data_IF_989534429610
#
_entry.id   IF_989534429610
#
_cell.length_a   1.000
_cell.length_b   1.000
_cell.length_c   1.000
_cell.angle_alpha   90.00
_cell.angle_beta   90.00
_cell.angle_gamma   90.00
#
_symmetry.space_group_name_H-M   'P 1'
#
loop_
_entity.id
_entity.type
_entity.pdbx_description
1 polymer ?
#
# COMPACT_ATOMS: atom_id res chain seq x y z
N UNK A 1 6.30 1.82 33.93
CA UNK A 1 6.68 2.66 33.00
C UNK A 1 5.95 3.62 32.21
N UNK A 2 6.40 4.80 31.93
CA UNK A 2 5.90 5.84 31.75
C UNK A 2 5.22 5.43 30.18
N UNK A 3 4.06 6.17 29.80
CA UNK A 3 3.20 6.26 28.38
C UNK A 3 4.08 7.17 27.29
N UNK A 4 3.74 7.10 26.49
CA UNK A 4 4.58 7.76 24.98
C UNK A 4 4.04 9.43 25.29
N UNK A 5 4.89 10.16 24.89
CA UNK A 5 4.72 11.56 25.64
C UNK A 5 4.48 12.67 24.33
N UNK A 6 4.95 11.81 23.12
CA UNK A 6 4.55 12.29 21.97
C UNK A 6 3.87 11.54 20.94
N UNK A 7 3.48 11.94 20.25
CA UNK A 7 3.23 10.73 18.80
C UNK A 7 3.77 11.43 17.50
N UNK A 8 4.14 10.96 16.63
CA UNK A 8 4.45 10.78 15.26
C UNK A 8 3.54 10.47 14.37
N UNK A 9 3.16 11.24 13.76
CA UNK A 9 2.75 10.59 12.37
C UNK A 9 2.85 10.70 10.73
N UNK A 10 2.82 10.06 10.17
CA UNK A 10 3.51 9.78 8.83
C UNK A 10 2.50 9.70 8.08
N UNK A 11 2.28 10.78 6.94
CA UNK A 11 1.81 10.42 5.69
C UNK A 11 2.70 10.04 4.58
N UNK A 12 2.76 8.80 4.34
CA UNK A 12 3.56 7.93 3.39
C UNK A 12 3.60 8.19 1.59
N UNK A 13 3.98 9.08 1.53
CA UNK A 13 4.14 9.22 -0.33
C UNK A 13 5.20 8.49 -0.83
N UNK A 14 5.01 8.23 -2.17
CA UNK A 14 6.43 7.76 -2.94
C UNK A 14 7.19 8.45 -2.39
N UNK A 15 7.46 9.65 -3.32
CA UNK A 15 8.61 10.35 -3.52
C UNK A 15 8.88 11.01 -2.33
N UNK A 16 8.20 11.68 -1.54
CA UNK A 16 8.05 12.20 -0.26
C UNK A 16 6.99 11.62 0.41
N UNK A 17 7.14 11.76 2.13
CA UNK A 17 6.91 11.44 3.48
C UNK A 17 6.08 13.20 3.76
N UNK A 18 4.78 12.75 4.94
CA UNK A 18 4.90 14.33 5.25
C UNK A 18 5.48 13.67 7.03
N UNK A 19 5.88 14.63 7.92
CA UNK A 19 5.50 13.94 9.50
C UNK A 19 5.09 14.77 10.05
N UNK A 20 4.30 14.59 11.26
CA UNK A 20 3.78 15.71 12.17
C UNK A 20 3.96 15.38 13.42
N UNK A 21 4.67 15.90 14.24
CA UNK A 21 4.81 15.59 15.91
C UNK A 21 3.91 16.40 16.81
N UNK A 22 3.01 15.70 17.45
CA UNK A 22 2.29 16.76 18.44
C UNK A 22 2.74 15.51 20.17
N UNK A 23 2.66 16.78 20.98
CA UNK A 23 2.77 16.33 22.06
C UNK A 23 0.93 15.77 22.86
N UNK A 24 0.97 15.53 24.09
CA UNK A 24 -0.27 14.68 24.55
C UNK A 24 -1.16 16.01 25.07
N UNK A 25 -1.24 17.14 24.57
CA UNK A 25 -2.60 18.27 24.71
C UNK A 25 -2.74 18.13 23.06
N UNK A 26 -2.39 17.71 22.10
CA UNK A 26 -2.34 17.81 20.84
C UNK A 26 -1.57 18.72 20.09
N UNK A 27 -1.10 19.53 20.34
CA UNK A 27 0.03 20.91 20.04
C UNK A 27 1.01 20.61 19.18
N UNK A 28 0.75 20.56 18.03
CA UNK A 28 2.09 20.51 16.95
C UNK A 28 3.35 20.88 17.26
N UNK A 29 4.60 19.90 17.50
CA UNK A 29 5.63 20.40 17.83
C UNK A 29 6.53 20.52 16.79
N UNK A 30 6.39 19.89 15.31
CA UNK A 30 7.05 19.70 14.32
C UNK A 30 6.01 19.09 12.99
N UNK A 31 5.98 19.65 12.11
CA UNK A 31 5.60 19.41 10.50
C UNK A 31 6.45 19.32 9.38
N UNK A 32 6.70 18.47 9.05
CA UNK A 32 8.07 18.42 7.89
C UNK A 32 7.67 17.40 6.67
N UNK A 33 7.81 18.19 5.26
CA UNK A 33 8.37 17.24 4.11
C UNK A 33 9.53 16.50 4.38
N UNK A 34 9.54 15.68 3.67
CA UNK A 34 11.00 14.71 3.73
C UNK A 34 11.09 13.64 2.50
N UNK A 35 12.23 13.89 2.05
CA UNK A 35 12.33 12.91 1.02
C UNK A 35 12.67 11.66 1.29
N UNK A 36 12.12 10.48 0.14
CA UNK A 36 11.89 8.89 1.17
C UNK A 36 13.49 8.21 0.40
N UNK A 37 13.98 9.67 1.21
CA UNK A 37 15.69 8.46 0.77
C UNK A 37 16.19 8.92 2.33
N UNK A 38 17.09 7.88 2.50
CA UNK A 38 17.69 7.28 3.53
C UNK A 38 18.34 8.18 4.51
N UNK A 39 19.21 9.27 4.00
CA UNK A 39 19.66 10.22 4.99
C UNK A 39 18.83 11.27 5.30
N UNK A 40 17.99 11.78 4.34
CA UNK A 40 16.82 12.97 5.01
C UNK A 40 15.77 12.10 5.99
N UNK A 41 15.60 10.87 6.16
CA UNK A 41 14.92 10.17 6.90
C UNK A 41 14.97 10.07 8.30
N UNK A 42 16.83 9.48 8.40
CA UNK A 42 17.25 9.84 9.50
C UNK A 42 17.46 10.55 10.16
N UNK A 43 17.76 12.01 9.17
CA UNK A 43 17.79 13.16 9.89
C UNK A 43 16.76 13.45 10.19
N UNK A 44 15.17 13.69 9.67
CA UNK A 44 14.12 13.71 10.96
C UNK A 44 13.71 12.51 11.49
N UNK A 45 14.31 11.29 11.60
CA UNK A 45 13.76 10.45 12.77
C UNK A 45 14.95 11.28 14.09
N UNK A 46 16.20 11.47 14.01
CA UNK A 46 17.03 12.14 14.76
C UNK A 46 16.70 12.83 15.91
N UNK A 47 16.03 13.96 14.54
CA UNK A 47 15.28 15.03 15.00
C UNK A 47 14.30 14.98 16.61
N UNK A 48 13.30 14.11 15.65
CA UNK A 48 12.04 13.71 16.58
C UNK A 48 12.66 13.52 17.95
N UNK A 49 13.32 12.26 17.89
CA UNK A 49 13.87 11.87 18.88
C UNK A 49 14.63 12.72 19.80
N UNK A 50 15.14 13.60 19.66
CA UNK A 50 16.09 14.57 20.47
C UNK A 50 14.74 15.69 21.03
N UNK A 51 13.42 15.70 20.45
CA UNK A 51 12.52 16.64 20.76
C UNK A 51 11.88 16.01 22.07
N UNK A 52 12.19 14.39 22.03
CA UNK A 52 11.23 13.92 22.85
C UNK A 52 12.19 14.25 24.25
N UNK A 53 13.22 14.55 24.28
CA UNK A 53 14.46 14.63 25.17
C UNK A 53 14.22 13.25 26.23
N UNK A 54 14.76 12.27 26.09
CA UNK A 54 14.62 10.94 26.55
C UNK A 54 13.43 10.34 26.70
N UNK A 55 12.00 11.25 26.47
CA UNK A 55 10.76 10.72 26.30
C UNK A 55 10.57 9.74 25.43
N UNK A 56 9.38 8.63 25.05
CA UNK A 56 9.14 7.73 24.62
C UNK A 56 7.99 8.34 22.99
N UNK A 57 8.69 8.49 22.01
CA UNK A 57 7.68 8.92 21.16
C UNK A 57 6.89 7.40 20.24
N UNK A 58 5.72 7.79 20.35
CA UNK A 58 4.90 6.88 19.16
C UNK A 58 4.17 7.35 18.06
N UNK A 59 5.72 6.66 17.32
CA UNK A 59 4.99 6.26 15.65
C UNK A 59 3.65 6.10 15.10
N UNK A 60 3.49 6.70 14.38
CA UNK A 60 2.17 5.98 13.23
C UNK A 60 2.38 6.52 11.86
N UNK A 61 1.83 5.44 11.16
CA UNK A 61 2.16 5.46 9.53
C UNK A 61 0.77 4.72 8.81
N UNK A 62 0.48 5.40 7.59
CA UNK A 62 -0.93 4.83 7.02
C UNK A 62 -0.61 3.34 5.80
N UNK A 63 0.75 3.76 5.44
CA UNK A 63 1.17 2.21 4.65
C UNK A 63 1.77 1.14 5.02
N UNK A 64 1.56 0.19 5.06
CA UNK A 64 2.49 -1.35 5.37
C UNK A 64 3.45 -1.60 4.51
N UNK A 65 3.55 -0.79 3.45
CA UNK A 65 5.19 -1.47 2.49
C UNK A 65 4.91 -0.32 1.40
N UNK A 66 5.21 -0.86 0.28
CA UNK A 66 5.37 -0.28 -1.43
C UNK A 66 6.53 1.33 -0.38
N UNK A 67 5.81 2.19 -1.13
CA UNK A 67 6.55 3.78 -0.23
C UNK A 67 7.30 3.83 0.79
N UNK A 68 6.47 3.44 1.96
CA UNK A 68 6.86 3.10 3.43
C UNK A 68 7.53 2.49 3.94
N UNK A 69 8.15 1.12 3.00
CA UNK A 69 9.47 0.22 3.18
C UNK A 69 10.26 0.54 3.91
N UNK A 70 11.20 1.65 3.50
CA UNK A 70 12.57 2.21 4.21
C UNK A 70 12.21 3.09 5.56
N UNK A 71 11.36 4.10 5.40
CA UNK A 71 11.18 4.74 7.04
C UNK A 71 10.57 3.83 7.95
N UNK A 72 9.81 3.13 7.27
CA UNK A 72 9.54 1.90 8.41
C UNK A 72 10.77 1.28 8.69
N UNK A 73 11.60 0.55 8.17
CA UNK A 73 12.83 -0.28 8.63
C UNK A 73 13.91 0.75 9.10
N UNK A 74 14.24 1.92 9.04
CA UNK A 74 14.83 2.93 9.82
C UNK A 74 14.10 3.04 11.12
N UNK A 75 12.90 3.37 11.25
CA UNK A 75 12.26 3.52 12.89
C UNK A 75 12.34 1.62 13.12
N UNK A 76 11.93 0.96 12.65
CA UNK A 76 12.50 -0.63 13.51
C UNK A 76 13.45 -0.63 13.75
N UNK A 77 14.77 -0.09 12.93
CA UNK A 77 16.15 -0.59 13.11
C UNK A 77 16.44 -0.07 14.18
N UNK A 78 16.05 1.52 15.16
CA UNK A 78 16.69 2.32 16.25
C UNK A 78 15.43 1.65 17.31
N UNK A 79 14.54 0.67 17.00
CA UNK A 79 13.88 0.69 18.58
C UNK A 79 12.90 1.36 18.55
N UNK A 80 12.25 2.25 17.43
CA UNK A 80 11.05 3.37 18.33
C UNK A 80 9.90 2.13 17.54
N UNK A 81 8.88 2.32 18.82
CA UNK A 81 7.57 1.86 18.46
C UNK A 81 6.36 2.97 17.46
N UNK A 82 6.32 1.73 16.57
CA UNK A 82 5.68 2.30 15.17
C UNK A 82 4.31 1.52 15.32
N UNK A 83 3.06 1.97 15.32
CA UNK A 83 1.73 1.50 14.61
C UNK A 83 1.64 1.53 13.53
N UNK A 84 0.35 0.62 13.25
CA UNK A 84 -0.11 0.41 11.72
C UNK A 84 -1.10 1.51 11.44
N UNK A 85 -2.11 2.45 10.90
CA UNK A 85 -3.16 2.99 10.97
C UNK A 85 -3.69 2.79 9.48
N UNK A 86 -5.14 2.30 9.22
CA UNK A 86 -5.24 1.57 8.13
C UNK A 86 -5.83 3.13 7.51
N UNK A 87 -5.49 3.46 5.91
CA UNK A 87 -6.26 4.56 5.19
C UNK A 87 -7.48 5.10 5.62
N UNK A 88 -8.47 3.83 5.62
CA UNK A 88 -9.65 4.12 6.01
C UNK A 88 -10.11 4.52 7.51
N UNK A 89 -9.11 4.71 8.28
CA UNK A 89 -9.37 5.65 9.73
C UNK A 89 -9.08 6.52 9.18
N UNK A 90 -8.33 7.08 8.48
CA UNK A 90 -7.64 8.00 8.66
C UNK A 90 -9.06 9.45 7.69
N UNK A 91 -9.09 8.56 6.89
CA UNK A 91 -10.35 8.83 5.75
C UNK A 91 -11.34 9.39 6.66
N UNK A 92 -11.69 8.68 7.28
CA UNK A 92 -13.03 8.87 8.28
C UNK A 92 -13.13 9.90 9.11
N UNK A 93 -11.56 9.87 9.45
CA UNK A 93 -11.27 10.76 11.14
C UNK A 93 -11.28 12.14 10.25
N UNK A 94 -10.94 12.13 9.27
CA UNK A 94 -10.87 13.56 8.45
C UNK A 94 -11.59 14.21 7.85
N UNK A 95 -13.23 14.04 8.33
CA UNK A 95 -14.07 14.41 8.20
C UNK A 95 -14.24 15.47 9.65
N UNK A 96 -13.96 15.01 10.58
CA UNK A 96 -13.82 15.46 11.85
C UNK A 96 -12.93 17.04 11.97
N UNK A 97 -11.77 16.61 11.14
CA UNK A 97 -11.01 17.91 10.96
C UNK A 97 -11.28 18.99 10.83
N UNK A 98 -10.77 20.42 11.02
CA UNK A 98 -11.68 21.65 10.28
C UNK A 98 -10.15 22.11 9.00
N UNK A 99 -10.95 22.31 7.93
CA UNK A 99 -10.54 22.92 6.76
C UNK A 99 -10.89 21.87 5.82
N UNK A 100 -11.07 22.74 4.53
CA UNK A 100 -11.87 21.98 3.00
C UNK A 100 -10.25 22.08 2.39
N UNK A 101 -9.82 20.61 1.95
CA UNK A 101 -8.64 20.39 1.94
C UNK A 101 -7.89 19.03 2.13
N UNK A 102 -7.81 18.44 1.03
CA UNK A 102 -6.86 17.34 1.18
C UNK A 102 -4.96 17.73 1.62
N UNK A 103 -4.45 17.84 2.42
CA UNK A 103 -2.87 17.92 2.16
C UNK A 103 -2.48 17.10 3.24
N UNK A 104 -0.35 16.77 2.64
CA UNK A 104 -0.17 15.54 2.96
C UNK A 104 0.53 15.79 4.93
N UNK A 105 0.29 17.03 5.48
CA UNK A 105 0.55 17.90 6.52
C UNK A 105 -0.85 17.47 7.75
N UNK A 106 -1.98 17.76 7.04
CA UNK A 106 -3.35 17.45 7.55
C UNK A 106 -3.40 15.51 8.04
N UNK A 107 -3.19 15.10 6.72
CA UNK A 107 -3.97 13.37 6.98
C UNK A 107 -2.23 13.11 7.94
N UNK A 108 -0.94 13.22 7.89
CA UNK A 108 0.02 13.16 9.03
C UNK A 108 -0.72 13.73 10.24
N UNK A 109 -1.28 14.71 10.79
CA UNK A 109 -1.27 15.27 11.79
C UNK A 109 -2.98 14.26 12.48
N UNK A 110 -3.30 14.24 11.65
CA UNK A 110 -4.37 12.95 11.93
C UNK A 110 -4.17 12.29 12.09
N UNK A 111 -3.25 11.21 11.93
CA UNK A 111 -2.57 9.74 11.83
C UNK A 111 -1.73 10.19 13.34
N UNK A 112 -1.21 11.31 13.41
CA UNK A 112 -0.59 11.45 14.60
C UNK A 112 -1.65 11.33 16.13
N UNK A 113 -2.76 12.23 15.87
CA UNK A 113 -3.79 12.27 16.72
C UNK A 113 -4.67 11.15 16.92
N UNK A 114 -4.67 10.34 16.36
CA UNK A 114 -5.16 8.76 16.28
C UNK A 114 -4.64 7.93 16.67
N UNK A 115 -3.24 8.22 16.48
CA UNK A 115 -2.49 7.62 17.24
C UNK A 115 -2.28 7.48 19.09
N UNK A 116 -2.50 8.97 18.99
CA UNK A 116 -2.68 9.81 20.71
C UNK A 116 -4.03 9.35 21.06
N UNK A 117 -5.00 8.76 20.57
CA UNK A 117 -6.66 8.64 20.97
C UNK A 117 -6.63 6.68 21.34
N UNK A 118 -6.00 6.30 20.43
CA UNK A 118 -6.89 5.12 20.00
C UNK A 118 -5.52 3.96 21.00
N UNK A 119 -6.24 2.79 21.06
CA UNK A 119 -5.40 1.81 21.96
C UNK A 119 -5.76 0.49 21.23
N UNK A 120 -6.24 0.61 19.96
CA UNK A 120 -6.63 -0.86 19.22
C UNK A 120 -6.23 -0.88 17.78
N UNK A 121 -4.93 -0.09 18.08
CA UNK A 121 -3.93 -0.19 16.90
C UNK A 121 -3.04 -1.20 16.57
N UNK A 122 -2.60 -1.44 15.27
CA UNK A 122 -1.29 -2.91 15.35
C UNK A 122 -0.21 -2.06 15.40
N UNK A 123 0.48 -3.03 16.34
CA UNK A 123 2.33 -2.11 16.35
C UNK A 123 2.62 -3.38 15.13
N UNK A 124 4.13 -2.07 15.06
CA UNK A 124 5.02 -3.21 14.03
C UNK A 124 6.04 -3.58 14.54
N UNK A 125 6.48 -5.22 14.14
CA UNK A 125 7.29 -5.87 14.99
C UNK A 125 8.20 -5.81 13.72
N UNK A 126 9.22 -6.13 14.51
CA UNK A 126 10.66 -7.06 13.89
C UNK A 126 10.23 -8.11 12.82
N UNK A 127 10.02 -8.10 12.12
CA UNK A 127 9.60 -8.87 10.90
C UNK A 127 10.86 -9.86 10.24
N UNK A 128 10.30 -11.23 10.88
CA UNK A 128 10.80 -12.41 10.16
C UNK A 128 11.39 -12.11 9.21
N UNK A 129 12.40 -12.64 8.25
CA UNK A 129 12.97 -12.75 6.57
C UNK A 129 11.69 -13.28 6.04
N UNK A 130 11.38 -14.39 6.43
CA UNK A 130 10.22 -15.30 6.08
C UNK A 130 9.00 -14.81 5.58
N UNK A 131 8.49 -13.41 6.65
CA UNK A 131 7.39 -12.76 6.46
C UNK A 131 7.54 -11.40 5.44
N UNK A 132 8.28 -11.23 5.24
CA UNK A 132 9.24 -9.86 4.08
C UNK A 132 8.82 -11.07 2.87
N UNK A 133 9.21 -12.08 2.69
CA UNK A 133 9.39 -12.75 1.29
C UNK A 133 7.69 -13.26 0.79
N UNK A 134 6.99 -13.53 1.87
CA UNK A 134 5.67 -14.01 2.06
C UNK A 134 4.60 -12.68 1.24
N UNK A 135 5.32 -11.27 2.31
CA UNK A 135 4.65 -10.32 1.30
C UNK A 135 4.76 -10.23 0.20
N UNK A 136 5.82 -10.51 -0.21
CA UNK A 136 6.56 -9.99 -1.84
C UNK A 136 6.14 -11.08 -2.77
N UNK A 137 5.71 -12.56 -2.46
CA UNK A 137 4.99 -13.55 -3.62
C UNK A 137 3.53 -13.27 -2.95
N UNK A 138 3.03 -12.92 -2.20
CA UNK A 138 1.36 -12.31 -2.35
C UNK A 138 1.08 -11.27 -2.85
N UNK A 139 2.19 -10.30 -3.17
CA UNK A 139 1.63 -9.10 -3.91
C UNK A 139 2.05 -9.56 -5.27
N UNK A 140 2.90 -10.38 -5.31
CA UNK A 140 3.54 -10.85 -7.21
C UNK A 140 2.43 -11.35 -7.46
N UNK A 141 1.85 -12.03 -6.59
CA UNK A 141 0.33 -13.01 -7.06
C UNK A 141 -0.76 -11.99 -7.36
N UNK A 142 -0.74 -11.42 -6.71
CA UNK A 142 -1.96 -10.32 -7.16
C UNK A 142 -2.23 -9.35 -8.36
N UNK A 143 -0.51 -8.58 -8.38
CA UNK A 143 -0.29 -8.10 -9.94
C UNK A 143 -0.57 -9.13 -11.07
N UNK A 144 0.10 -10.49 -11.13
CA UNK A 144 -0.44 -10.98 -12.07
C UNK A 144 -1.45 -11.93 -12.48
N UNK A 145 -2.41 -11.66 -11.59
CA UNK A 145 -3.73 -12.12 -11.52
C UNK A 145 -4.47 -10.86 -11.36
N UNK A 146 -4.34 -9.99 -11.51
CA UNK A 146 -4.86 -8.41 -12.79
C UNK A 146 -4.12 -8.44 -13.90
N UNK A 147 -2.70 -8.82 -13.94
CA UNK A 147 -2.29 -9.10 -15.44
C UNK A 147 -2.88 -10.21 -16.07
N UNK A 148 -3.11 -11.06 -15.75
CA UNK A 148 -4.08 -12.42 -16.13
C UNK A 148 -5.50 -11.42 -16.89
N UNK A 149 -6.51 -10.95 -15.99
CA UNK A 149 -7.82 -10.58 -16.30
C UNK A 149 -7.77 -9.59 -16.72
N UNK A 150 -6.82 -8.58 -16.92
CA UNK A 150 -6.23 -7.56 -18.63
C UNK A 150 -6.46 -8.56 -20.01
N UNK A 151 -5.67 -9.50 -19.87
CA UNK A 151 -5.64 -10.16 -20.81
C UNK A 151 -6.24 -10.39 -21.28
N UNK A 152 -7.23 -11.44 -20.37
CA UNK A 152 -8.61 -12.29 -20.75
C UNK A 152 -9.62 -10.59 -21.55
N UNK A 153 -9.75 -10.25 -20.65
CA UNK A 153 -10.86 -8.68 -21.13
C UNK A 153 -10.43 -8.18 -22.36
N UNK A 154 -9.33 -8.10 -22.98
CA UNK A 154 -8.81 -7.78 -24.29
C UNK A 154 -9.10 -8.97 -25.19
N UNK A 155 -8.43 -10.09 -24.97
CA UNK A 155 -8.93 -10.88 -25.66
C UNK A 155 -10.58 -11.18 -26.13
N UNK A 156 -11.26 -11.27 -25.28
CA UNK A 156 -12.80 -11.51 -25.39
C UNK A 156 -13.23 -10.00 -26.40
N UNK A 157 -12.76 -8.91 -26.21
CA UNK A 157 -12.81 -8.02 -26.21
C UNK A 157 -12.85 -7.94 -28.13
N UNK A 158 -11.22 -8.53 -28.89
CA UNK A 158 -11.07 -8.89 -29.92
C UNK A 158 -12.11 -9.64 -30.45
N UNK A 159 -12.82 -11.29 -29.56
CA UNK A 159 -13.55 -12.14 -30.64
C UNK A 159 -14.69 -11.55 -30.46
N UNK A 160 -15.00 -10.80 -29.59
CA UNK A 160 -16.34 -9.98 -30.09
C UNK A 160 -16.72 -8.98 -31.19
N UNK A 161 -15.02 -8.88 -31.79
CA UNK A 161 -15.48 -7.84 -32.93
C UNK A 161 -15.32 -9.03 -34.01
N UNK A 162 -14.41 -10.07 -34.04
CA UNK A 162 -14.42 -11.21 -35.01
C UNK A 162 -15.00 -12.24 -35.04
N UNK A 163 -15.36 -12.56 -34.14
CA UNK A 163 -16.18 -13.82 -33.69
C UNK A 163 -17.02 -13.80 -32.51
N UNK A 164 -18.23 -13.67 -32.84
CA UNK A 164 -19.16 -13.43 -31.48
C UNK A 164 -19.43 -14.58 -30.58
N UNK A 165 -19.85 -15.42 -31.30
CA UNK A 165 -19.98 -17.01 -31.53
C UNK A 165 -19.36 -17.45 -30.23
N UNK A 166 -17.98 -17.35 -30.67
CA UNK A 166 -16.83 -17.65 -30.34
C UNK A 166 -16.87 -17.66 -28.49
N UNK A 167 -16.72 -15.98 -28.59
CA UNK A 167 -16.67 -15.55 -27.45
C UNK A 167 -17.63 -15.76 -26.39
N UNK A 168 -18.85 -16.25 -27.06
CA UNK A 168 -19.88 -16.83 -25.92
C UNK A 168 -19.60 -18.38 -25.67
N UNK A 169 -18.88 -19.12 -26.40
CA UNK A 169 -19.24 -19.69 -26.39
C UNK A 169 -17.95 -21.04 -25.05
N UNK A 170 -17.78 -20.32 -24.54
CA UNK A 170 -16.17 -20.47 -23.66
C UNK A 170 -15.99 -19.69 -23.10
N UNK A 171 -15.98 -19.80 -21.28
CA UNK A 171 -15.04 -19.28 -20.10
C UNK A 171 -13.94 -19.71 -20.37
N UNK A 172 -13.90 -18.25 -20.67
CA UNK A 172 -11.82 -17.99 -21.10
C UNK A 172 -10.92 -17.94 -19.38
N UNK A 173 -11.83 -17.54 -18.96
CA UNK A 173 -11.45 -16.98 -17.20
C UNK A 173 -10.81 -18.64 -16.58
N UNK A 174 -11.44 -19.53 -16.36
CA UNK A 174 -11.52 -20.73 -15.56
C UNK A 174 -11.16 -22.14 -16.86
N UNK A 175 -11.54 -21.79 -17.84
CA UNK A 175 -10.92 -23.13 -19.24
C UNK A 175 -9.74 -22.75 -20.12
N UNK A 176 -8.65 -23.83 -19.17
CA UNK A 176 -7.56 -24.02 -20.54
C UNK A 176 -7.77 -24.34 -21.64
N UNK A 177 -8.79 -25.00 -21.79
CA UNK A 177 -8.76 -25.16 -23.25
C UNK A 177 -9.44 -24.64 -24.38
N UNK A 178 -10.27 -23.65 -24.17
CA UNK A 178 -10.03 -22.83 -24.74
C UNK A 178 -9.46 -21.71 -25.33
N UNK A 179 -8.51 -21.37 -24.29
CA UNK A 179 -7.25 -20.73 -24.64
C UNK A 179 -6.15 -21.83 -25.47
N UNK A 180 -6.09 -22.93 -25.24
CA UNK A 180 -4.96 -23.95 -25.94
C UNK A 180 -6.01 -23.85 -27.84
N UNK A 181 -7.37 -23.82 -27.97
CA UNK A 181 -7.91 -23.87 -28.99
C UNK A 181 -7.68 -22.59 -29.99
N UNK A 182 -7.68 -21.52 -29.38
CA UNK A 182 -7.36 -20.26 -29.80
C UNK A 182 -6.42 -20.00 -30.49
N UNK A 183 -5.17 -20.89 -30.19
CA UNK A 183 -3.80 -20.88 -30.28
C UNK A 183 -3.53 -21.74 -31.81
N UNK A 184 -4.37 -22.61 -31.48
CA UNK A 184 -4.30 -23.33 -32.78
C UNK A 184 -5.36 -23.05 -33.91
N UNK A 185 -6.50 -22.44 -33.95
CA UNK A 185 -6.95 -21.71 -34.63
C UNK A 185 -7.54 -20.43 -34.72
N UNK A 186 -6.51 -19.63 -34.98
CA UNK A 186 -6.72 -18.25 -35.10
C UNK A 186 -7.64 -17.09 -35.51
N UNK A 187 -7.93 -17.85 -36.44
CA UNK A 187 -8.88 -16.73 -37.45
C UNK A 187 -10.24 -18.19 -37.62
N UNK A 188 -11.12 -17.26 -38.02
CA UNK A 188 -12.62 -18.25 -37.71
C UNK A 188 -12.62 -19.23 -39.37
N UNK A 189 -11.67 -18.90 -40.20
CA UNK A 189 -11.55 -19.48 -41.75
C UNK A 189 -10.62 -20.62 -41.61
N UNK A 190 -9.80 -20.90 -40.33
CA UNK A 190 -8.72 -22.39 -39.84
C UNK A 190 -10.09 -22.74 -39.35
N UNK A 191 -11.08 -22.55 -38.31
CA UNK A 191 -11.93 -23.17 -38.04
C UNK A 191 -12.84 -24.47 -38.46
N UNK A 192 -12.90 -23.70 -39.94
CA UNK A 192 -14.10 -24.22 -40.58
C UNK A 192 -13.46 -25.34 -41.27
N UNK A 193 -12.21 -24.95 -41.77
CA UNK A 193 -11.45 -25.96 -42.48
C UNK A 193 -11.22 -27.74 -41.34
N UNK A 194 -11.64 -28.49 -41.82
CA UNK A 194 -11.11 -29.97 -41.02
C UNK A 194 -10.43 -29.93 -40.85
N UNK A 195 -10.00 -30.79 -39.79
CA UNK A 195 -8.34 -30.67 -39.45
C UNK A 195 -8.06 -32.23 -40.72
N UNK A 196 -7.37 -31.43 -41.50
CA UNK A 196 -6.60 -32.51 -42.32
C UNK A 196 -6.14 -33.50 -41.47
N UNK A 197 -6.76 -34.51 -42.01
CA UNK A 197 -6.34 -36.35 -41.22
C UNK A 197 -4.62 -36.04 -41.37
N UNK A 198 -3.79 -36.41 -40.30
CA UNK A 198 -2.44 -36.61 -40.09
C UNK A 198 -2.96 -38.18 -40.24
#
# INVERSE_FOLDING_TARGET
MAGPSLWAGIDAGKLDHHCVLIDASGERLLSRRVRNDEAPLTALIDDVIALADGGLVQWAIDLNGGGAALVISLLLARDQHLLYIPGRIVHHASAAYRGDGKTDAKDAAIIADQARMRRDLLEFRHRDEFTVELRTLCARRTDVAADRNRAINRLRAQLLEYFPALERAFDYSHRRGALILLTGYQTPKRYAEPAARA
#
